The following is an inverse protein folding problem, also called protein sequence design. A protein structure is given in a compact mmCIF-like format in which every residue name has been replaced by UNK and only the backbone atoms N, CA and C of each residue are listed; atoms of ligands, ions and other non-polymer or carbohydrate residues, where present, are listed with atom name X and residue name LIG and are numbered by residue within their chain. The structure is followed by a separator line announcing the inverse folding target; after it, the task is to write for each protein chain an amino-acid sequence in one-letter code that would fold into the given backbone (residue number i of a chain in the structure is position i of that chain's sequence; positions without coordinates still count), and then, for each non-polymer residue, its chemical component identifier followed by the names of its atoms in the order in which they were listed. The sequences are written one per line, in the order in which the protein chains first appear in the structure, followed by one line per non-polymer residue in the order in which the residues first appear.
data_IF_371990523625
#
_entry.id   IF_371990523625
#
_cell.length_a   1.000
_cell.length_b   1.000
_cell.length_c   1.000
_cell.angle_alpha   90.00
_cell.angle_beta   90.00
_cell.angle_gamma   90.00
#
_symmetry.space_group_name_H-M   'P 1'
#
loop_
_entity.id
_entity.type
_entity.pdbx_description
1 polymer ?
#
# COMPACT_ATOMS: atom_id res chain seq x y z
N UNK A 1 13.66 29.93 -6.70
CA UNK A 1 13.89 28.00 -6.87
C UNK A 1 12.71 27.68 -5.91
N UNK A 2 12.12 26.26 -6.53
CA UNK A 2 11.43 25.77 -5.70
C UNK A 2 10.61 25.33 -5.08
N UNK A 3 8.58 25.86 -5.33
CA UNK A 3 8.33 25.93 -4.99
C UNK A 3 7.67 25.23 -3.24
N UNK A 4 6.99 25.39 -2.63
CA UNK A 4 6.81 24.68 -0.82
C UNK A 4 6.02 23.08 -1.70
N UNK A 5 6.79 22.33 -1.77
CA UNK A 5 6.77 20.67 -1.75
C UNK A 5 5.42 20.77 0.02
N UNK A 6 4.22 21.13 -0.32
CA UNK A 6 3.00 21.12 0.79
C UNK A 6 3.54 19.60 1.57
N UNK A 7 4.04 20.23 2.71
CA UNK A 7 4.76 18.91 3.80
C UNK A 7 2.98 18.47 3.97
N UNK A 8 3.73 16.83 3.66
CA UNK A 8 2.16 15.85 4.09
C UNK A 8 1.67 16.09 5.01
N UNK A 9 0.34 16.27 4.78
CA UNK A 9 -0.37 16.48 5.83
C UNK A 9 -0.94 14.97 6.64
N UNK A 10 -1.15 15.10 8.19
CA UNK A 10 -0.98 14.12 8.95
C UNK A 10 -2.17 13.02 8.69
N UNK A 11 -3.03 13.33 8.03
CA UNK A 11 -4.42 12.99 7.07
C UNK A 11 -4.37 12.29 6.08
N UNK A 12 -2.77 12.58 5.16
CA UNK A 12 -3.31 11.74 3.89
C UNK A 12 -3.21 10.84 3.63
N UNK A 13 -3.86 10.52 2.69
CA UNK A 13 -3.76 8.83 2.51
C UNK A 13 -2.76 8.22 1.76
N UNK A 14 -2.13 6.85 1.64
CA UNK A 14 -1.35 6.52 1.03
C UNK A 14 -1.32 4.96 0.75
N UNK A 15 -2.08 4.35 -0.67
CA UNK A 15 -2.49 3.22 -0.95
C UNK A 15 -0.94 2.37 -0.88
N UNK A 16 -0.87 1.42 -0.39
CA UNK A 16 0.18 0.37 -0.18
C UNK A 16 -0.15 -0.79 -1.07
N UNK A 17 0.22 -1.63 -1.75
CA UNK A 17 0.28 -2.75 -3.14
C UNK A 17 1.20 -3.61 -3.17
N UNK A 18 1.13 -4.60 -2.53
CA UNK A 18 1.61 -5.97 -3.02
C UNK A 18 1.25 -7.36 -3.16
N UNK A 19 1.93 -7.95 -4.36
CA UNK A 19 0.86 -9.51 -4.95
C UNK A 19 2.13 -10.50 -4.52
N UNK A 20 1.55 -11.57 -4.16
CA UNK A 20 2.12 -12.59 -4.73
C UNK A 20 1.59 -13.81 -5.80
N UNK A 21 2.17 -14.66 -5.87
CA UNK A 21 1.40 -15.93 -7.35
C UNK A 21 1.31 -16.56 -6.45
N UNK A 22 -0.09 -17.38 -6.87
CA UNK A 22 -0.45 -18.24 -6.05
C UNK A 22 -1.22 -19.25 -7.07
N UNK A 23 -0.23 -20.27 -7.29
CA UNK A 23 -1.04 -21.18 -8.42
C UNK A 23 -0.79 -20.40 -9.98
N UNK A 24 -1.72 -20.05 -10.68
CA UNK A 24 -2.04 -19.72 -11.94
C UNK A 24 -3.22 -18.40 -11.84
N UNK A 25 -2.75 -17.60 -10.40
CA UNK A 25 -3.53 -16.55 -10.46
C UNK A 25 -2.38 -15.59 -9.75
N UNK A 26 -2.97 -14.08 -9.39
CA UNK A 26 -2.23 -12.83 -8.76
C UNK A 26 -3.03 -12.73 -7.53
N UNK A 27 -2.89 -12.96 -6.15
CA UNK A 27 -2.85 -12.66 -4.82
C UNK A 27 -2.44 -11.06 -4.71
N UNK A 28 -3.29 -9.96 -5.02
CA UNK A 28 -2.86 -8.53 -4.68
C UNK A 28 -3.43 -8.01 -3.75
N UNK A 29 -2.78 -7.69 -2.48
CA UNK A 29 -3.55 -7.10 -1.20
C UNK A 29 -3.11 -5.41 -1.62
N UNK A 30 -3.99 -4.84 -1.01
CA UNK A 30 -4.32 -3.31 -1.22
C UNK A 30 -4.45 -2.98 0.54
N UNK A 31 -3.95 -1.91 0.57
CA UNK A 31 -4.21 -1.09 2.05
C UNK A 31 -3.80 0.58 1.98
N UNK A 32 -5.04 0.87 2.38
CA UNK A 32 -5.01 2.71 2.34
C UNK A 32 -4.53 2.90 3.97
N UNK A 33 -3.41 3.81 4.20
CA UNK A 33 -3.27 4.43 5.46
C UNK A 33 -3.37 5.88 5.66
N UNK A 34 -3.83 6.12 6.42
CA UNK A 34 -4.44 7.66 6.90
C UNK A 34 -3.52 8.45 7.36
N UNK A 35 -2.36 8.82 7.36
CA UNK A 35 -1.28 9.23 7.62
C UNK A 35 -0.61 8.60 9.07
N UNK A 36 -1.44 9.09 10.03
CA UNK A 36 -0.60 8.79 11.57
C UNK A 36 -1.80 8.29 12.20
N UNK A 37 -2.95 8.23 11.11
CA UNK A 37 -4.33 7.32 12.12
C UNK A 37 -3.88 5.69 11.65
N UNK A 38 -2.85 5.40 10.99
CA UNK A 38 -2.90 3.91 10.80
C UNK A 38 -4.12 3.45 9.73
N UNK A 39 -4.13 1.87 9.27
CA UNK A 39 -4.85 1.51 8.42
C UNK A 39 -6.29 2.20 8.49
N UNK A 40 -6.42 2.49 7.39
CA UNK A 40 -7.96 2.76 7.25
C UNK A 40 -8.77 1.35 6.44
N UNK A 41 -8.25 1.23 5.08
CA UNK A 41 -9.20 0.08 4.84
C UNK A 41 -7.86 -1.20 3.85
N UNK A 42 -7.84 -2.07 4.09
CA UNK A 42 -7.66 -3.37 3.52
C UNK A 42 -8.21 -4.34 2.57
N UNK A 43 -8.18 -4.70 1.81
CA UNK A 43 -8.34 -5.53 0.38
C UNK A 43 -7.85 -5.87 0.02
N UNK A 44 -8.27 -7.42 -0.66
CA UNK A 44 -7.40 -8.77 -1.25
C UNK A 44 -8.89 -8.64 -2.63
N UNK A 45 -7.64 -8.84 -3.85
CA UNK A 45 -8.23 -9.15 -4.72
C UNK A 45 -7.03 -10.64 -5.44
N UNK A 46 -7.98 -10.85 -6.66
CA UNK A 46 -7.08 -12.38 -7.48
C UNK A 46 -6.90 -11.67 -8.72
N UNK A 47 -6.24 -10.63 -8.61
CA UNK A 47 -6.03 -9.66 -9.98
C UNK A 47 -4.83 -9.39 -10.24
N UNK A 48 -4.13 -8.89 -11.07
CA UNK A 48 -2.22 -8.48 -10.86
C UNK A 48 -2.88 -7.26 -10.56
N UNK A 49 -1.67 -5.99 -9.92
CA UNK A 49 -1.70 -4.86 -9.62
C UNK A 49 -2.09 -4.12 -10.81
N UNK A 50 -1.82 -4.04 -11.78
CA UNK A 50 -2.12 -3.26 -12.64
C UNK A 50 -3.66 -3.16 -13.04
N UNK A 51 -4.21 -4.81 -13.31
CA UNK A 51 -5.69 -4.58 -13.44
C UNK A 51 -6.69 -4.11 -12.04
N UNK A 52 -5.90 -4.76 -10.79
CA UNK A 52 -6.63 -4.37 -9.40
C UNK A 52 -6.72 -2.35 -9.52
N UNK A 53 -5.32 -1.47 -9.52
CA UNK A 53 -5.35 -0.26 -9.55
C UNK A 53 -6.50 0.90 -10.58
N UNK A 54 -6.44 -0.34 -11.86
CA UNK A 54 -7.36 0.33 -12.68
C UNK A 54 -8.97 -0.46 -12.12
N UNK A 55 -9.34 -1.29 -11.45
CA UNK A 55 -10.26 -1.22 -10.91
C UNK A 55 -10.65 0.02 -9.69
N UNK A 56 -9.44 0.01 -9.19
CA UNK A 56 -9.70 0.94 -8.03
C UNK A 56 -9.71 2.06 -8.40
N UNK A 57 -9.03 3.08 -9.49
CA UNK A 57 -9.27 4.02 -10.24
C UNK A 57 -10.18 4.52 -10.32
N UNK A 58 -11.58 3.72 -10.31
CA UNK A 58 -13.13 4.05 -10.33
C UNK A 58 -13.54 4.05 -9.39
N UNK A 59 -12.92 3.75 -8.24
CA UNK A 59 -13.35 3.87 -6.83
C UNK A 59 -13.21 5.59 -5.73
N UNK A 60 -14.41 6.08 -5.37
CA UNK A 60 -14.75 7.00 -5.08
C UNK A 60 -13.53 7.25 -3.38
N UNK A 61 -13.55 5.73 -3.14
CA UNK A 61 -12.23 5.57 -2.04
C UNK A 61 -10.70 5.92 -2.37
N UNK A 62 -10.25 6.04 -3.54
CA UNK A 62 -9.13 6.05 -4.26
C UNK A 62 -8.76 7.99 -4.44
N UNK A 63 -10.35 8.61 -4.49
CA UNK A 63 -10.18 9.89 -4.68
C UNK A 63 -9.40 10.67 -4.26
N UNK A 64 -9.24 10.45 -2.78
CA UNK A 64 -7.93 11.34 -1.93
C UNK A 64 -7.00 10.58 -1.60
N UNK A 65 -6.37 9.63 -2.07
CA UNK A 65 -4.93 9.00 -1.99
C UNK A 65 -4.37 9.94 -2.90
N UNK A 66 -2.94 9.67 -2.48
CA UNK A 66 -2.04 11.17 -2.38
C UNK A 66 -0.65 10.47 -3.47
N UNK A 67 -0.48 9.30 -2.65
CA UNK A 67 0.79 8.72 -2.70
C UNK A 67 0.26 6.60 -2.89
N UNK A 68 1.18 6.12 -3.77
CA UNK A 68 0.87 4.73 -4.13
C UNK A 68 2.52 4.19 -3.96
N UNK A 69 2.40 3.38 -2.89
CA UNK A 69 3.73 3.02 -3.01
C UNK A 69 3.53 1.35 -3.23
N UNK A 70 4.40 0.47 -3.91
CA UNK A 70 4.61 -0.78 -4.24
C UNK A 70 5.36 -1.14 -3.67
N UNK A 71 5.32 -2.09 -2.29
CA UNK A 71 5.73 -2.63 -1.63
C UNK A 71 6.95 -3.63 -2.23
N UNK A 72 6.60 -4.21 -3.33
CA UNK A 72 7.55 -4.73 -4.00
C UNK A 72 8.36 -4.08 -5.33
N UNK A 73 8.45 -2.99 -4.89
CA UNK A 73 9.41 -1.88 -5.25
C UNK A 73 10.41 -1.07 -4.37
N UNK A 74 11.19 -1.39 -3.68
CA UNK A 74 11.95 -0.29 -2.92
C UNK A 74 12.14 0.97 -3.34
N UNK A 75 12.13 1.47 -4.07
CA UNK A 75 12.63 2.03 -4.49
C UNK A 75 11.73 3.47 -4.91
N UNK A 76 10.29 2.88 -5.26
CA UNK A 76 9.00 3.92 -4.64
C UNK A 76 8.84 3.88 -3.40
N UNK A 77 9.23 3.19 -2.52
CA UNK A 77 8.58 3.24 -1.40
C UNK A 77 9.48 4.35 -0.97
N UNK A 78 10.81 4.51 -1.03
CA UNK A 78 11.99 5.37 -0.56
C UNK A 78 12.37 6.55 -1.18
N UNK A 79 11.36 7.13 -1.90
CA UNK A 79 10.70 8.08 -2.85
C UNK A 79 9.95 8.80 -1.88
N UNK A 80 8.79 8.57 -1.92
CA UNK A 80 7.60 8.71 -1.13
C UNK A 80 7.49 8.86 0.19
N UNK A 81 8.77 8.03 1.04
CA UNK A 81 9.32 8.53 2.43
C UNK A 81 10.33 9.49 2.30
N UNK A 82 11.04 9.81 1.42
CA UNK A 82 11.99 11.05 1.81
C UNK A 82 11.00 12.07 1.20
N UNK A 83 9.58 12.33 0.75
CA UNK A 83 8.96 12.97 0.67
C UNK A 83 8.31 13.72 2.14
N UNK A 84 7.98 12.59 2.69
CA UNK A 84 7.58 12.87 3.81
C UNK A 84 7.96 13.26 5.51
N UNK A 85 7.95 14.45 5.48
CA UNK A 85 8.31 15.30 6.36
C UNK A 85 8.45 14.81 7.79
N UNK A 86 7.08 14.07 8.06
CA UNK A 86 7.00 13.37 9.57
C UNK A 86 7.44 12.42 10.36
N UNK A 87 8.28 11.95 10.72
CA UNK A 87 9.02 10.79 11.60
C UNK A 87 8.49 9.77 12.31
N UNK A 88 6.74 10.52 12.14
CA UNK A 88 5.59 9.34 13.20
C UNK A 88 5.15 9.05 12.16
N UNK A 89 4.69 9.73 10.61
CA UNK A 89 4.24 8.89 9.48
C UNK A 89 5.17 7.49 8.99
N UNK A 90 6.22 8.33 8.78
CA UNK A 90 7.44 7.21 8.00
C UNK A 90 7.48 5.91 9.05
N UNK A 91 7.42 6.14 10.84
CA UNK A 91 7.16 4.65 11.43
C UNK A 91 6.17 4.31 11.07
N UNK A 92 4.40 4.68 11.49
CA UNK A 92 3.46 3.87 10.74
C UNK A 92 3.61 3.03 9.76
N UNK A 93 4.46 4.09 8.51
CA UNK A 93 3.99 3.02 7.30
C UNK A 93 5.25 2.04 7.14
N UNK A 94 6.21 2.22 8.19
CA UNK A 94 7.57 0.59 8.09
C UNK A 94 6.65 -0.43 9.02
N UNK A 95 5.93 0.26 10.34
CA UNK A 95 5.37 -1.20 10.53
C UNK A 95 4.14 -1.52 9.98
N UNK A 96 3.22 -0.53 9.28
CA UNK A 96 2.40 -1.11 8.23
C UNK A 96 2.81 -1.97 6.85
N UNK A 97 3.81 -1.46 6.52
CA UNK A 97 4.71 -2.42 5.75
C UNK A 97 5.24 -4.17 6.39
N UNK A 98 5.61 -4.08 7.05
CA UNK A 98 5.73 -5.44 7.86
C UNK A 98 4.42 -5.98 8.27
N UNK A 99 3.95 -5.70 8.49
CA UNK A 99 2.10 -5.98 9.09
C UNK A 99 1.34 -6.65 7.90
N UNK A 100 1.73 -6.01 6.93
CA UNK A 100 0.68 -6.38 5.46
C UNK A 100 1.63 -7.36 4.58
N UNK A 101 3.00 -7.52 4.79
CA UNK A 101 4.03 -8.27 4.49
C UNK A 101 3.60 -9.98 5.12
N UNK A 102 3.53 -9.93 6.65
CA UNK A 102 3.17 -10.76 7.31
C UNK A 102 1.39 -11.48 6.74
N UNK A 103 0.92 -10.54 6.85
CA UNK A 103 -0.70 -10.71 5.97
C UNK A 103 -0.20 -11.70 5.38
N UNK A 104 0.15 -11.34 3.73
CA UNK A 104 0.23 -11.89 2.63
C UNK A 104 1.21 -12.97 2.77
N UNK A 105 2.03 -13.49 3.68
CA UNK A 105 2.43 -14.63 3.33
C UNK A 105 1.65 -15.47 4.17
N UNK A 106 1.01 -15.31 5.05
CA UNK A 106 -0.28 -16.29 5.94
C UNK A 106 -1.02 -16.43 5.07
N UNK A 107 -1.74 -15.02 3.91
CA UNK A 107 -2.83 -15.52 3.24
C UNK A 107 -2.37 -16.14 1.92
N UNK A 108 -1.04 -16.51 1.68
CA UNK A 108 -0.16 -17.16 0.49
C UNK A 108 -0.25 -18.79 1.26
N UNK A 109 0.63 -19.23 2.35
CA UNK A 109 0.13 -20.36 3.29
C UNK A 109 -0.99 -21.21 3.39
N UNK A 110 -2.38 -20.47 3.68
CA UNK A 110 -3.29 -20.55 3.81
C UNK A 110 -4.20 -21.43 2.19
N UNK A 111 -3.64 -20.38 1.33
CA UNK A 111 -4.10 -20.82 0.02
C UNK A 111 -3.05 -21.90 -0.15
N UNK A 112 -2.14 -21.95 -0.22
CA UNK A 112 -1.09 -23.09 -1.07
C UNK A 112 -1.05 -24.49 -0.12
N UNK A 113 -1.27 -24.26 1.60
CA UNK A 113 -1.07 -25.31 2.74
C UNK A 113 -2.09 -26.76 2.02
N UNK A 114 -3.29 -26.38 1.37
CA UNK A 114 -4.17 -26.99 0.81
C UNK A 114 -4.41 -28.04 0.01
N UNK A 115 -3.09 -27.79 -0.50
CA UNK A 115 -2.64 -28.25 -2.48
C UNK A 115 -1.49 -29.37 -2.49
#
# INVERSE_FOLDING_TARGET
MNRNLDRVKRETRILFVTSRDVGQVKLTLFAIIRGIMGIEHIMLKLLSKEEAIKLLSKDPLLSEVRFIIDMDDPSSSNEVLKMLGDHRIKYVMENTIHILNVIMEELVNLITSHN
#
